data_IF_340155695576
#
_entry.id   IF_340155695576
#
_cell.length_a   1.000
_cell.length_b   1.000
_cell.length_c   1.000
_cell.angle_alpha   90.00
_cell.angle_beta   90.00
_cell.angle_gamma   90.00
#
_symmetry.space_group_name_H-M   'P 1'
#
loop_
_entity.id
_entity.type
_entity.pdbx_description
1 polymer ?
#
# COMPACT_ATOMS: atom_id res chain seq x y z
N UNK A 1 -22.94 1.17 -7.44
CA UNK A 1 -23.21 2.71 -7.87
C UNK A 1 -22.82 3.56 -6.66
N UNK A 2 -23.14 3.62 -5.54
CA UNK A 2 -23.23 4.24 -4.15
C UNK A 2 -21.65 4.88 -3.63
N UNK A 3 -21.01 4.13 -3.70
CA UNK A 3 -19.06 4.02 -3.51
C UNK A 3 -19.00 4.54 -4.72
N UNK A 4 -19.17 4.99 -5.80
CA UNK A 4 -19.03 5.89 -7.27
C UNK A 4 -19.72 7.48 -6.44
N UNK A 5 -20.32 7.89 -5.91
CA UNK A 5 -20.83 9.06 -5.85
C UNK A 5 -20.03 9.70 -4.36
N UNK A 6 -19.56 8.93 -3.41
CA UNK A 6 -18.67 9.14 -2.66
C UNK A 6 -17.40 9.82 -2.69
N UNK A 7 -16.53 9.05 -3.72
CA UNK A 7 -15.12 9.28 -4.23
C UNK A 7 -15.22 11.02 -4.64
N UNK A 8 -13.94 12.10 -4.15
CA UNK A 8 -14.31 12.72 -4.57
C UNK A 8 -13.54 13.93 -5.88
N UNK A 9 -13.98 14.07 -6.95
CA UNK A 9 -13.15 14.35 -7.95
C UNK A 9 -11.85 14.88 -8.15
N UNK A 10 -11.71 15.74 -7.18
CA UNK A 10 -10.27 16.38 -6.95
C UNK A 10 -9.34 16.14 -6.23
N UNK A 11 -9.43 14.38 -6.05
CA UNK A 11 -8.19 13.36 -5.18
C UNK A 11 -7.85 12.67 -6.70
N UNK A 12 -8.82 12.72 -7.99
CA UNK A 12 -8.44 11.58 -8.87
C UNK A 12 -7.61 12.12 -9.90
N UNK A 13 -6.45 12.02 -10.42
CA UNK A 13 -5.48 12.24 -11.59
C UNK A 13 -6.12 12.58 -12.61
N UNK A 14 -5.61 13.72 -13.18
CA UNK A 14 -6.21 14.26 -14.56
C UNK A 14 -5.51 13.67 -16.09
N UNK A 15 -4.29 13.12 -15.71
CA UNK A 15 -3.54 12.09 -16.56
C UNK A 15 -3.28 10.53 -16.86
N UNK A 16 -2.19 10.61 -17.97
CA UNK A 16 -1.96 8.54 -17.18
C UNK A 16 -2.19 7.90 -16.17
N UNK A 17 -2.32 8.48 -15.24
CA UNK A 17 -2.09 8.51 -13.39
C UNK A 17 -3.92 8.10 -12.81
N UNK A 18 -4.89 7.92 -14.12
CA UNK A 18 -6.20 8.21 -13.63
C UNK A 18 -6.92 7.07 -13.16
N UNK A 19 -6.67 5.72 -14.11
CA UNK A 19 -7.22 4.58 -13.44
C UNK A 19 -6.72 4.46 -11.92
N UNK A 20 -5.27 4.32 -12.28
CA UNK A 20 -4.53 3.42 -10.79
C UNK A 20 -5.30 4.94 -9.58
N UNK A 21 -5.49 5.94 -9.83
CA UNK A 21 -5.83 6.90 -8.78
C UNK A 21 -7.17 6.64 -8.61
N UNK A 22 -8.19 6.17 -9.22
CA UNK A 22 -9.43 6.37 -9.15
C UNK A 22 -9.41 4.62 -8.53
N UNK A 23 -8.39 3.54 -8.60
CA UNK A 23 -8.54 2.53 -7.71
C UNK A 23 -7.88 2.70 -6.19
N UNK A 24 -6.97 4.01 -6.06
CA UNK A 24 -6.69 4.20 -5.03
C UNK A 24 -7.75 4.65 -4.20
N UNK A 25 -8.51 5.45 -4.70
CA UNK A 25 -10.36 5.80 -3.86
C UNK A 25 -11.09 5.57 -4.03
N UNK A 26 -10.92 3.92 -4.52
CA UNK A 26 -12.06 3.04 -4.36
C UNK A 26 -11.25 1.92 -3.42
N UNK A 27 -9.92 1.84 -3.38
CA UNK A 27 -9.47 0.91 -1.89
C UNK A 27 -9.47 1.79 -0.58
N UNK A 28 -9.53 3.27 -0.69
CA UNK A 28 -9.81 4.09 0.52
C UNK A 28 -11.28 3.68 1.22
N UNK A 29 -12.24 3.62 0.23
CA UNK A 29 -13.66 3.07 0.51
C UNK A 29 -13.91 1.89 0.78
N UNK A 30 -12.96 0.84 0.88
CA UNK A 30 -13.08 -0.53 0.55
C UNK A 30 -14.44 -0.96 -0.41
N UNK A 31 -13.86 -0.29 -1.41
CA UNK A 31 -15.28 -0.68 -2.50
C UNK A 31 -13.90 -2.07 -3.11
N UNK A 32 -14.79 -3.51 -3.31
CA UNK A 32 -14.80 -4.40 -4.36
C UNK A 32 -14.39 -3.95 -6.08
N UNK A 33 -13.84 -4.19 -6.03
CA UNK A 33 -13.63 -4.12 -8.07
C UNK A 33 -13.14 -5.57 -8.26
N UNK A 34 -13.77 -5.61 -9.64
CA UNK A 34 -14.02 -7.05 -10.19
C UNK A 34 -13.40 -6.39 -11.80
N UNK A 35 -12.15 -7.49 -11.97
CA UNK A 35 -11.66 -7.25 -13.58
C UNK A 35 -12.13 -7.64 -14.67
N UNK A 36 -12.81 -6.89 -15.23
CA UNK A 36 -13.59 -7.18 -16.82
C UNK A 36 -12.50 -7.59 -17.73
N UNK A 37 -12.47 -8.13 -18.96
CA UNK A 37 -11.82 -8.35 -19.75
C UNK A 37 -12.25 -7.16 -20.91
N UNK A 38 -11.54 -6.21 -21.07
CA UNK A 38 -12.04 -5.14 -22.50
C UNK A 38 -10.84 -4.96 -23.43
N UNK A 39 -11.35 -5.84 -24.66
CA UNK A 39 -10.15 -6.19 -25.52
C UNK A 39 -10.02 -4.92 -26.61
N UNK A 40 -8.56 -4.35 -26.29
CA UNK A 40 -8.17 -2.98 -26.74
C UNK A 40 -8.18 -3.10 -28.56
N UNK A 41 -8.95 -2.22 -29.08
CA UNK A 41 -8.90 -2.04 -30.61
C UNK A 41 -8.15 -0.82 -30.62
N UNK A 42 -6.66 -1.22 -31.05
CA UNK A 42 -5.73 -0.22 -31.58
C UNK A 42 -6.33 -0.02 -33.01
N UNK A 43 -6.44 1.15 -33.72
CA UNK A 43 -6.69 1.84 -35.03
C UNK A 43 -5.16 2.40 -34.89
N UNK A 44 -4.87 3.44 -35.97
CA UNK A 44 -3.70 4.12 -36.56
C UNK A 44 -3.21 5.08 -35.31
N UNK A 45 -3.81 5.27 -34.14
CA UNK A 45 -3.38 5.63 -32.76
C UNK A 45 -1.84 5.74 -32.31
N UNK A 46 -1.05 6.90 -32.51
CA UNK A 46 -0.06 7.14 -32.29
C UNK A 46 -0.11 7.19 -31.01
N UNK A 47 0.49 6.15 -30.27
CA UNK A 47 0.66 6.91 -28.50
C UNK A 47 1.61 7.94 -28.44
N UNK A 48 1.23 9.41 -27.81
CA UNK A 48 1.65 10.27 -26.95
C UNK A 48 2.30 10.31 -25.84
N UNK A 49 2.55 9.12 -25.21
CA UNK A 49 2.59 8.74 -24.23
C UNK A 49 4.60 8.81 -24.04
N UNK A 50 4.90 9.60 -22.92
CA UNK A 50 6.48 9.51 -22.49
C UNK A 50 6.82 8.98 -21.59
N UNK A 51 7.23 7.66 -21.79
CA UNK A 51 7.27 6.41 -20.85
C UNK A 51 8.19 6.51 -19.61
N UNK A 52 9.53 7.53 -19.54
CA UNK A 52 10.64 7.68 -18.34
C UNK A 52 9.27 8.81 -17.47
N UNK A 53 8.69 10.01 -17.93
CA UNK A 53 7.99 11.01 -17.71
C UNK A 53 7.15 10.15 -16.90
N UNK A 54 6.26 9.33 -17.04
CA UNK A 54 4.64 8.76 -16.87
C UNK A 54 5.83 7.67 -15.97
N UNK A 55 6.57 7.09 -15.94
CA UNK A 55 7.18 6.03 -15.56
C UNK A 55 7.44 6.55 -13.55
N UNK A 56 7.89 7.95 -13.44
CA UNK A 56 8.32 8.62 -12.83
C UNK A 56 7.20 9.20 -12.14
N UNK A 57 6.17 9.65 -13.06
CA UNK A 57 4.84 9.87 -12.40
C UNK A 57 4.38 9.34 -11.52
N UNK A 58 4.04 8.04 -11.90
CA UNK A 58 3.83 6.62 -11.30
C UNK A 58 4.37 6.56 -10.29
N UNK A 59 5.42 6.76 -10.24
CA UNK A 59 6.26 5.67 -8.88
C UNK A 59 6.02 6.49 -7.79
N UNK A 60 6.49 7.90 -7.86
CA UNK A 60 6.06 8.91 -6.99
C UNK A 60 4.80 9.52 -6.26
N UNK A 61 3.45 9.41 -7.07
CA UNK A 61 2.51 9.18 -6.51
C UNK A 61 1.92 8.04 -5.94
N UNK A 62 2.13 7.03 -6.51
CA UNK A 62 1.43 5.53 -6.20
C UNK A 62 2.34 5.39 -4.57
N UNK A 63 3.53 5.62 -4.40
CA UNK A 63 4.58 5.59 -3.57
C UNK A 63 3.89 6.51 -2.62
N UNK A 64 3.38 7.89 -2.42
CA UNK A 64 2.67 8.64 -1.77
C UNK A 64 1.50 8.32 -1.39
N UNK A 65 0.72 7.69 -2.23
CA UNK A 65 -0.67 7.16 -1.69
C UNK A 65 -0.60 5.59 -1.19
N UNK A 66 0.71 4.94 -1.30
CA UNK A 66 0.70 3.77 0.02
C UNK A 66 1.32 4.32 0.72
N UNK A 67 2.33 5.35 1.02
CA UNK A 67 2.57 5.76 2.53
C UNK A 67 1.80 6.34 3.06
N UNK A 68 0.90 6.85 2.68
CA UNK A 68 -0.16 7.94 3.16
C UNK A 68 -1.13 7.12 3.90
N UNK A 69 -1.49 5.78 2.89
CA UNK A 69 -2.24 4.24 3.38
C UNK A 69 -1.82 4.07 4.23
N UNK A 70 -0.51 3.70 4.76
CA UNK A 70 0.18 3.04 5.90
C UNK A 70 0.00 3.88 6.68
N UNK A 71 0.45 4.96 7.16
CA UNK A 71 0.10 6.01 7.87
C UNK A 71 -1.15 6.31 8.78
N UNK A 72 -2.04 6.66 7.71
CA UNK A 72 -3.75 6.83 8.01
C UNK A 72 -3.74 5.53 8.91
N UNK A 73 -3.42 4.18 7.96
CA UNK A 73 -4.45 3.28 8.36
C UNK A 73 -3.91 2.29 10.14
N UNK A 74 -1.99 2.33 10.41
CA UNK A 74 -1.39 1.88 10.88
C UNK A 74 -1.38 2.90 12.34
N UNK A 75 -1.25 4.03 11.88
CA UNK A 75 -0.71 5.03 13.19
C UNK A 75 -1.85 6.32 13.69
N UNK A 76 -2.86 6.78 13.25
CA UNK A 76 -3.92 6.92 13.31
C UNK A 76 -5.38 6.89 13.79
N UNK A 77 -5.83 5.50 13.42
CA UNK A 77 -6.79 4.75 13.50
C UNK A 77 -7.46 3.73 13.88
N UNK A 78 -6.77 2.68 13.70
CA UNK A 78 -6.07 1.62 15.04
C UNK A 78 -5.12 0.55 14.54
N UNK A 79 -4.60 0.73 16.10
CA UNK A 79 -3.51 -0.13 16.43
C UNK A 79 -3.47 -1.87 15.95
N UNK A 80 -2.83 -1.82 15.29
CA UNK A 80 -3.57 -3.65 14.40
C UNK A 80 -2.16 -4.12 14.51
N UNK A 81 -2.32 -5.09 14.51
CA UNK A 81 -1.34 -6.69 14.91
C UNK A 81 -0.21 -5.94 13.87
N UNK A 82 -0.10 -5.72 12.54
CA UNK A 82 0.31 -4.88 11.27
C UNK A 82 1.29 -3.84 12.02
N UNK A 83 0.81 -3.01 12.58
CA UNK A 83 1.42 -1.66 13.10
C UNK A 83 2.35 -2.37 14.00
N UNK A 84 2.00 -3.53 14.84
CA UNK A 84 3.45 -3.55 15.95
C UNK A 84 4.11 -4.90 15.46
N UNK A 85 4.38 -5.01 13.76
CA UNK A 85 5.25 -6.17 13.67
C UNK A 85 5.81 -5.10 12.68
N UNK A 86 5.42 -3.48 12.07
CA UNK A 86 6.15 -2.62 11.82
C UNK A 86 7.36 -1.96 12.38
N UNK A 87 6.73 -1.19 13.35
CA UNK A 87 7.43 -0.88 15.22
C UNK A 87 8.34 -1.89 15.40
N UNK A 88 7.91 -3.02 15.78
CA UNK A 88 8.99 -4.05 16.04
C UNK A 88 9.86 -4.62 15.26
N UNK A 89 9.48 -4.96 13.88
CA UNK A 89 11.05 -4.84 13.10
C UNK A 89 11.43 -3.79 12.99
N UNK A 90 10.90 -2.45 12.77
CA UNK A 90 12.05 -1.51 12.49
C UNK A 90 12.83 -1.39 14.13
N UNK A 91 12.70 -1.54 15.42
CA UNK A 91 13.08 -1.66 16.51
C UNK A 91 14.42 -2.69 16.74
N UNK A 92 13.62 -3.57 16.19
CA UNK A 92 14.95 -4.59 15.88
C UNK A 92 15.86 -4.94 14.92
N UNK A 93 15.50 -4.35 14.02
CA UNK A 93 16.58 -4.26 12.92
C UNK A 93 17.31 -2.80 12.83
N UNK A 94 16.83 -1.89 13.59
CA UNK A 94 17.72 -0.99 13.95
C UNK A 94 19.17 -1.32 15.12
N UNK A 95 18.76 -1.61 16.26
CA UNK A 95 19.38 -2.51 17.57
C UNK A 95 20.15 -3.46 16.63
N UNK A 96 20.01 -4.82 15.82
CA UNK A 96 20.57 -5.89 15.31
C UNK A 96 21.94 -5.35 14.01
N UNK A 97 21.64 -3.77 13.62
CA UNK A 97 21.93 -3.32 12.75
C UNK A 97 23.25 -2.20 12.99
N UNK A 98 22.77 -1.91 14.47
CA UNK A 98 24.28 -0.43 15.19
C UNK A 98 24.71 -1.46 15.57
N UNK A 99 24.27 -2.66 16.57
CA UNK A 99 24.89 -3.76 17.16
C UNK A 99 26.28 -4.45 16.46
N UNK A 100 25.64 -4.66 15.26
CA UNK A 100 26.20 -5.62 14.16
C UNK A 100 27.88 -4.85 13.50
N UNK A 101 27.26 -3.22 13.01
CA UNK A 101 28.00 -2.26 12.75
C UNK A 101 29.12 -1.88 13.66
N UNK A 102 28.63 -1.93 14.96
CA UNK A 102 29.66 -1.22 15.97
C UNK A 102 30.41 -1.88 16.50
N UNK A 103 30.59 -3.53 16.42
CA UNK A 103 31.14 -4.69 16.77
C UNK A 103 31.97 -4.84 15.45
N UNK A 104 31.26 -4.55 14.30
CA UNK A 104 32.59 -5.12 12.97
C UNK A 104 33.16 -4.17 13.18
N UNK A 105 33.45 -2.67 12.98
CA UNK A 105 34.15 -1.25 13.55
C UNK A 105 35.12 -1.66 14.05
N UNK A 106 34.73 -2.10 15.74
CA UNK A 106 35.73 -2.73 16.95
C UNK A 106 36.77 -3.76 16.14
N UNK A 107 36.11 -4.91 15.63
CA UNK A 107 36.61 -5.81 15.17
C UNK A 107 37.85 -5.14 14.05
N UNK A 108 37.50 -5.00 13.04
CA UNK A 108 37.91 -4.43 12.00
C UNK A 108 39.55 -3.38 12.88
N UNK A 109 38.98 -2.83 13.88
CA UNK A 109 40.19 -1.80 14.27
C UNK A 109 41.31 -2.57 15.30
N UNK A 110 40.80 -3.57 15.89
CA UNK A 110 41.73 -4.57 16.88
C UNK A 110 42.18 -5.61 15.89
N UNK A 111 41.34 -5.89 15.00
CA UNK A 111 42.41 -7.00 14.63
C UNK A 111 41.99 -8.41 14.89
N UNK A 112 40.73 -8.25 15.95
CA UNK A 112 40.38 -9.11 16.98
C UNK A 112 38.73 -9.95 16.51
N UNK A 113 39.00 -11.44 15.61
CA UNK A 113 37.66 -11.42 15.46
C UNK A 113 36.18 -11.46 16.38
N UNK A 114 35.21 -11.34 16.33
CA UNK A 114 34.21 -11.32 16.77
C UNK A 114 33.62 -12.60 17.06
N UNK A 115 33.30 -13.04 18.76
CA UNK A 115 32.64 -14.43 18.65
C UNK A 115 31.78 -14.62 18.25
N UNK A 116 31.11 -15.75 18.09
CA UNK A 116 29.99 -16.17 17.37
C UNK A 116 28.66 -15.67 18.41
N UNK A 117 28.83 -15.33 19.34
CA UNK A 117 28.03 -15.15 20.53
C UNK A 117 27.61 -13.60 20.01
N UNK A 118 28.41 -12.92 19.84
CA UNK A 118 28.73 -11.32 19.87
C UNK A 118 28.11 -11.54 18.70
N UNK A 119 28.27 -12.05 16.92
CA UNK A 119 27.33 -11.85 15.73
C UNK A 119 25.91 -12.42 16.26
N UNK A 120 25.83 -13.28 16.63
CA UNK A 120 24.26 -13.75 17.31
C UNK A 120 23.30 -13.18 17.59
N UNK A 121 23.73 -11.75 18.31
CA UNK A 121 23.26 -10.53 19.07
C UNK A 121 22.88 -9.82 18.28
N UNK A 122 23.43 -9.79 17.10
CA UNK A 122 23.20 -8.63 15.91
C UNK A 122 22.41 -9.73 14.88
N UNK A 123 22.42 -10.64 14.64
CA UNK A 123 21.90 -11.55 13.35
C UNK A 123 20.40 -12.14 14.04
N UNK A 124 20.21 -12.48 15.31
CA UNK A 124 19.03 -12.90 15.14
C UNK A 124 17.90 -11.89 15.63
N UNK A 125 17.68 -10.42 15.94
CA UNK A 125 17.17 -9.29 16.04
C UNK A 125 16.98 -8.75 14.46
N UNK A 126 17.86 -9.24 13.41
CA UNK A 126 17.95 -8.41 11.77
C UNK A 126 17.02 -9.56 11.57
N UNK A 127 16.83 -11.47 11.54
CA UNK A 127 16.05 -12.06 10.86
C UNK A 127 14.65 -12.23 11.94
N UNK A 128 14.23 -11.40 13.11
CA UNK A 128 13.10 -11.18 13.84
C UNK A 128 12.35 -10.13 12.35
N UNK A 129 13.43 -8.80 12.58
CA UNK A 129 13.17 -7.64 12.08
C UNK A 129 12.34 -8.08 10.65
N UNK A 130 13.19 -8.84 9.78
CA UNK A 130 12.77 -9.09 8.86
C UNK A 130 10.92 -9.44 8.72
N UNK A 131 11.36 -11.01 9.52
CA UNK A 131 10.26 -11.61 9.85
C UNK A 131 8.85 -11.13 9.91
N UNK A 132 8.63 -10.39 10.67
CA UNK A 132 7.55 -9.15 11.35
C UNK A 132 7.69 -8.61 9.95
N UNK A 133 8.83 -7.57 9.45
CA UNK A 133 8.13 -6.63 8.13
C UNK A 133 7.42 -7.76 6.94
N UNK A 134 7.58 -9.18 6.56
CA UNK A 134 6.94 -10.07 5.88
C UNK A 134 5.42 -9.98 6.53
N UNK A 135 5.19 -10.20 7.88
CA UNK A 135 3.84 -10.33 8.68
C UNK A 135 3.15 -9.15 8.30
N UNK A 136 3.81 -8.27 8.40
CA UNK A 136 2.79 -6.91 8.26
C UNK A 136 2.56 -6.86 6.73
N UNK A 137 3.39 -7.45 5.74
CA UNK A 137 2.99 -7.21 4.25
C UNK A 137 1.87 -8.10 4.05
N UNK A 138 1.82 -9.07 4.39
CA UNK A 138 0.99 -10.99 4.68
C UNK A 138 -0.16 -10.23 4.99
N UNK A 139 -0.01 -9.67 6.06
CA UNK A 139 -1.43 -9.06 7.04
C UNK A 139 -2.05 -7.72 5.56
N UNK A 140 -1.60 -7.30 5.28
CA UNK A 140 -1.95 -6.02 4.90
C UNK A 140 -3.04 -6.45 3.20
N UNK A 141 -2.43 -7.66 2.69
CA UNK A 141 -2.72 -8.34 1.33
C UNK A 141 -3.77 -9.03 1.89
N UNK A 142 -3.70 -9.86 2.96
CA UNK A 142 -4.85 -10.57 3.16
C UNK A 142 -6.19 -9.88 3.83
N UNK A 143 -6.09 -8.14 3.93
CA UNK A 143 -7.31 -7.31 4.27
C UNK A 143 -7.85 -6.86 2.97
N UNK A 144 -7.35 -7.32 1.60
CA UNK A 144 -8.03 -6.78 0.18
C UNK A 144 -9.83 -7.42 0.98
N UNK A 145 -10.85 -6.08 0.14
CA UNK A 145 -11.50 -6.09 0.42
C UNK A 145 -12.84 -7.02 -0.63
N UNK A 146 -13.24 -8.26 -0.19
CA UNK A 146 -14.10 -9.62 -0.87
C UNK A 146 -15.42 -9.12 -1.13
N UNK A 147 -16.24 -8.96 0.01
CA UNK A 147 -17.37 -9.03 0.33
C UNK A 147 -18.04 -7.07 -0.06
N UNK A 148 -18.87 -6.73 -0.76
CA UNK A 148 -19.99 -5.72 -0.91
C UNK A 148 -20.35 -5.11 0.34
N UNK A 149 -19.52 -4.18 1.12
CA UNK A 149 -20.19 -3.59 1.78
C UNK A 149 -20.92 -2.00 1.48
N UNK A 150 -22.60 -2.32 1.85
CA UNK A 150 -23.62 -1.41 2.13
C UNK A 150 -23.01 -0.63 2.85
N UNK A 151 -23.02 1.10 2.17
CA UNK A 151 -22.46 2.30 2.94
C UNK A 151 -23.60 2.69 3.80
N UNK A 152 -23.45 2.42 4.41
CA UNK A 152 -25.11 3.54 5.93
C UNK A 152 -24.94 4.61 5.31
N UNK A 153 -25.67 4.87 4.12
CA UNK A 153 -25.98 6.27 3.93
C UNK A 153 -26.87 6.77 4.30
N UNK A 154 -27.40 7.95 5.28
CA UNK A 154 -28.38 8.60 5.30
C UNK A 154 -29.13 8.91 4.33
N UNK A 155 -28.65 9.39 2.94
CA UNK A 155 -29.56 9.93 2.18
C UNK A 155 -30.45 8.45 1.43
N UNK A 156 -30.22 7.00 1.86
CA UNK A 156 -31.01 6.34 1.41
C UNK A 156 -32.25 6.04 1.66
N UNK A 157 -32.19 7.01 3.37
CA UNK A 157 -33.74 6.67 3.79
C UNK A 157 -34.65 7.48 3.06
N UNK A 158 -34.72 8.51 2.36
CA UNK A 158 -35.23 9.65 1.56
C UNK A 158 -35.04 9.45 0.16
N UNK A 159 -35.72 8.66 -0.88
CA UNK A 159 -35.36 8.59 -2.22
C UNK A 159 -35.70 7.26 -2.55
N UNK A 160 -36.27 6.63 -3.64
CA UNK A 160 -36.09 5.55 -4.23
C UNK A 160 -35.41 5.53 -5.86
N UNK A 161 -35.14 4.17 -5.69
CA UNK A 161 -34.30 4.11 -7.28
C UNK A 161 -35.27 3.78 -8.30
N UNK A 162 -35.77 4.81 -8.52
CA UNK A 162 -36.47 5.46 -9.67
C UNK A 162 -35.22 5.94 -10.88
N UNK A 163 -35.19 4.40 -11.80
CA UNK A 163 -35.05 5.51 -13.57
C UNK A 163 -33.40 5.71 -13.52
N UNK A 164 -32.62 4.48 -14.06
CA UNK A 164 -31.77 4.67 -14.93
C UNK A 164 -32.10 3.79 -16.50
N UNK A 165 -32.15 4.27 -17.34
CA UNK A 165 -32.43 3.85 -18.58
C UNK A 165 -30.80 2.77 -18.73
N UNK A 166 -31.54 1.53 -19.08
CA UNK A 166 -30.49 0.62 -19.68
C UNK A 166 -29.94 1.02 -20.87
N UNK A 167 -28.40 0.89 -20.65
CA UNK A 167 -27.82 1.20 -21.53
C UNK A 167 -27.10 0.56 -22.65
N UNK A 168 -27.75 -0.46 -22.60
CA UNK A 168 -27.20 -1.92 -23.51
C UNK A 168 -28.45 -2.64 -24.15
N UNK A 169 -28.74 -1.38 -25.34
CA UNK A 169 -29.13 -1.88 -26.08
C UNK A 169 -28.50 -1.43 -27.60
#
# INVERSE_FOLDING_TARGET
MEKLRAIEPRNIARNYFFETSMLCELRRLNAVVEDVAIPAIYKDEKSSMNLPREFFNFLFNLSGRFFKRMFRRYFLYDFNAASFYIVSGILLGLFGGIWGIAKWAKSSQTGIPATTGTVLIAVLPIILAIQFLVQAVAQDIADVPTNVRAINDPISENGGWEEYPDFLK
#
